data_IF_017546253789
#
_entry.id   IF_017546253789
#
_cell.length_a   1.000
_cell.length_b   1.000
_cell.length_c   1.000
_cell.angle_alpha   90.00
_cell.angle_beta   90.00
_cell.angle_gamma   90.00
#
_symmetry.space_group_name_H-M   'P 1'
#
loop_
_entity.id
_entity.type
_entity.pdbx_description
1 polymer ?
#
# COMPACT_ATOMS: atom_id res chain seq x y z
N UNK A 1 -20.37 -25.93 -21.93
CA UNK A 1 -20.19 -26.98 -21.01
C UNK A 1 -18.94 -27.08 -20.90
N UNK A 2 -18.12 -26.56 -20.01
CA UNK A 2 -16.58 -26.81 -19.49
C UNK A 2 -16.37 -28.31 -18.91
N UNK A 3 -16.14 -28.70 -20.37
CA UNK A 3 -15.12 -30.26 -19.80
C UNK A 3 -14.23 -29.62 -19.12
N UNK A 4 -14.08 -30.89 -17.69
CA UNK A 4 -12.84 -30.65 -16.84
C UNK A 4 -11.80 -31.46 -17.82
N UNK A 5 -11.23 -30.89 -18.51
CA UNK A 5 -9.67 -31.53 -19.10
C UNK A 5 -8.66 -31.61 -17.84
N UNK A 6 -8.88 -33.45 -18.50
CA UNK A 6 -7.21 -33.67 -17.68
C UNK A 6 -6.08 -33.57 -17.97
N UNK A 7 -5.97 -32.20 -18.86
CA UNK A 7 -4.99 -31.92 -19.28
C UNK A 7 -4.27 -31.09 -18.22
N UNK A 8 -2.66 -31.96 -18.17
CA UNK A 8 -1.99 -31.56 -16.96
C UNK A 8 -1.16 -29.89 -17.55
N UNK A 9 -1.58 -29.31 -18.37
CA UNK A 9 -0.60 -28.46 -18.97
C UNK A 9 -1.87 -27.06 -18.36
N UNK A 10 -3.12 -27.22 -17.77
CA UNK A 10 -4.34 -26.51 -17.48
C UNK A 10 -4.89 -27.09 -15.54
N UNK A 11 -4.44 -26.96 -14.50
CA UNK A 11 -4.32 -27.27 -13.73
C UNK A 11 -4.93 -26.16 -12.31
N UNK A 12 -5.27 -26.12 -11.44
CA UNK A 12 -5.99 -25.38 -10.63
C UNK A 12 -5.24 -24.44 -10.25
N UNK A 13 -3.64 -24.79 -10.11
CA UNK A 13 -2.57 -23.98 -9.52
C UNK A 13 -1.04 -24.63 -10.16
N UNK A 14 -1.47 -24.51 -11.72
CA UNK A 14 -0.44 -24.73 -13.04
C UNK A 14 -1.26 -23.97 -14.14
N UNK A 15 -0.60 -23.47 -14.81
CA UNK A 15 -1.24 -22.90 -16.37
C UNK A 15 0.28 -23.00 -16.92
N UNK A 16 -0.03 -23.90 -18.18
CA UNK A 16 0.75 -23.54 -19.33
C UNK A 16 0.60 -22.82 -20.47
N UNK A 17 1.07 -21.97 -21.36
CA UNK A 17 0.71 -20.91 -22.03
C UNK A 17 1.58 -20.94 -22.70
N UNK A 18 1.50 -20.28 -24.07
CA UNK A 18 3.19 -20.38 -24.84
C UNK A 18 4.19 -19.14 -24.61
N UNK A 19 4.95 -19.55 -24.58
CA UNK A 19 5.88 -18.94 -23.90
C UNK A 19 6.45 -19.09 -22.90
N UNK A 20 5.56 -20.01 -21.33
CA UNK A 20 5.85 -19.70 -19.98
C UNK A 20 4.42 -20.56 -19.85
N UNK A 21 4.98 -20.48 -18.07
CA UNK A 21 3.93 -21.38 -16.90
C UNK A 21 3.75 -20.38 -15.80
N UNK A 22 2.89 -20.75 -15.64
CA UNK A 22 2.29 -19.67 -14.32
C UNK A 22 2.19 -20.73 -13.06
N UNK A 23 2.82 -20.51 -11.88
CA UNK A 23 2.23 -21.60 -10.54
C UNK A 23 1.70 -20.25 -9.84
N UNK A 24 0.29 -20.62 -9.18
CA UNK A 24 -0.55 -20.06 -8.47
C UNK A 24 -0.36 -21.09 -7.04
N UNK A 25 0.55 -20.27 -6.01
CA UNK A 25 0.92 -21.07 -4.66
C UNK A 25 0.47 -19.99 -3.64
N UNK A 26 -0.08 -20.41 -2.15
CA UNK A 26 -0.54 -19.71 -1.10
C UNK A 26 0.84 -19.27 -0.41
N UNK A 27 1.10 -18.81 0.51
CA UNK A 27 2.24 -18.35 1.75
C UNK A 27 1.88 -19.46 2.83
N UNK A 28 1.12 -19.91 2.93
CA UNK A 28 1.11 -20.92 3.84
C UNK A 28 1.65 -22.00 3.75
N UNK A 29 2.22 -22.94 2.97
CA UNK A 29 2.84 -23.83 2.68
C UNK A 29 4.04 -23.77 2.70
N UNK A 30 5.32 -23.96 3.30
CA UNK A 30 7.18 -23.83 3.49
C UNK A 30 7.50 -25.05 2.16
N UNK A 31 6.96 -25.90 1.94
CA UNK A 31 7.08 -26.97 1.22
C UNK A 31 6.86 -26.40 -0.63
N UNK A 32 5.47 -25.83 -0.80
CA UNK A 32 5.86 -24.83 -1.80
C UNK A 32 6.00 -23.92 -2.26
N UNK A 33 6.79 -23.19 -1.54
CA UNK A 33 7.59 -21.77 -1.38
C UNK A 33 8.80 -21.61 -1.73
N UNK A 34 9.26 -23.66 -1.63
CA UNK A 34 10.77 -23.96 -1.72
C UNK A 34 10.56 -24.56 -2.96
N UNK A 35 9.70 -25.16 -3.98
CA UNK A 35 9.68 -26.00 -4.81
C UNK A 35 9.99 -25.64 -6.38
N UNK A 36 9.80 -24.65 -6.49
CA UNK A 36 10.15 -24.07 -7.95
C UNK A 36 11.26 -22.80 -8.18
N UNK A 37 12.04 -23.02 -9.09
CA UNK A 37 12.78 -21.49 -9.66
C UNK A 37 12.08 -20.86 -10.12
N UNK A 38 12.01 -19.19 -10.32
CA UNK A 38 11.22 -18.43 -10.89
C UNK A 38 11.45 -16.94 -11.71
N UNK A 39 11.51 -17.01 -12.19
CA UNK A 39 12.34 -15.03 -13.37
C UNK A 39 11.25 -14.34 -12.83
N UNK A 40 10.09 -14.53 -12.79
CA UNK A 40 9.03 -13.76 -12.42
C UNK A 40 8.19 -13.84 -11.34
N UNK A 41 7.97 -13.17 -10.24
CA UNK A 41 7.16 -12.92 -9.11
C UNK A 41 6.78 -12.08 -8.40
N UNK A 42 5.34 -12.57 -8.44
CA UNK A 42 4.62 -11.48 -7.94
C UNK A 42 3.86 -12.11 -6.74
N UNK A 43 3.59 -11.09 -5.65
CA UNK A 43 3.30 -11.29 -4.35
C UNK A 43 1.94 -10.51 -3.91
N UNK A 44 1.25 -10.91 -3.79
CA UNK A 44 -0.40 -10.26 -3.59
C UNK A 44 -0.49 -10.45 -1.76
N UNK A 45 -0.89 -8.95 -1.34
CA UNK A 45 -1.17 -9.06 -0.30
C UNK A 45 -0.11 -9.36 0.87
N UNK A 46 1.11 -8.62 0.45
CA UNK A 46 2.28 -9.33 1.33
C UNK A 46 2.04 -8.91 2.69
N UNK A 47 1.15 -7.89 3.23
CA UNK A 47 0.76 -7.53 4.79
C UNK A 47 0.00 -8.17 5.36
N UNK A 48 -0.90 -9.55 4.57
CA UNK A 48 -1.38 -10.74 4.77
C UNK A 48 -0.76 -11.84 5.65
N UNK A 49 0.84 -12.26 4.78
CA UNK A 49 1.48 -13.44 5.17
C UNK A 49 1.84 -12.90 6.67
N UNK A 50 1.58 -14.69 7.46
CA UNK A 50 2.41 -14.44 8.50
C UNK A 50 3.56 -13.83 8.87
N UNK A 51 4.11 -13.43 9.48
CA UNK A 51 5.71 -13.05 10.41
C UNK A 51 6.57 -13.83 9.83
N UNK A 52 6.17 -15.19 10.79
CA UNK A 52 7.06 -16.94 10.20
C UNK A 52 6.02 -17.78 10.40
N UNK A 53 6.44 -18.64 9.16
CA UNK A 53 5.67 -19.71 8.78
C UNK A 53 5.76 -20.89 10.00
N UNK A 54 5.14 -22.07 10.74
CA UNK A 54 5.51 -22.83 11.77
C UNK A 54 6.63 -23.64 11.45
N UNK A 55 7.58 -23.45 10.70
CA UNK A 55 9.10 -23.65 10.23
C UNK A 55 9.84 -22.49 10.79
N UNK A 56 9.69 -21.37 11.33
CA UNK A 56 10.37 -20.34 11.95
C UNK A 56 10.80 -19.13 10.43
N UNK A 57 10.50 -19.98 9.24
CA UNK A 57 10.86 -19.33 8.01
C UNK A 57 9.96 -17.70 7.76
N UNK A 58 10.57 -16.80 7.38
CA UNK A 58 9.98 -15.47 6.80
C UNK A 58 9.43 -15.86 5.39
N UNK A 59 8.14 -16.08 5.20
CA UNK A 59 7.50 -16.91 3.69
C UNK A 59 8.18 -16.01 2.63
N UNK A 60 7.82 -14.47 3.05
CA UNK A 60 8.78 -13.18 1.95
C UNK A 60 10.15 -13.36 1.33
N UNK A 61 10.92 -13.80 2.52
CA UNK A 61 12.61 -14.23 1.84
C UNK A 61 12.57 -15.61 1.48
N UNK A 62 11.88 -17.05 1.80
CA UNK A 62 11.78 -18.09 1.28
C UNK A 62 11.52 -17.76 -0.58
N UNK A 63 10.14 -16.40 -0.99
CA UNK A 63 9.73 -16.60 -2.18
C UNK A 63 11.07 -15.75 -3.10
N UNK A 64 11.66 -14.69 -2.31
CA UNK A 64 12.65 -14.04 -2.76
C UNK A 64 14.02 -14.78 -3.27
N UNK A 65 14.29 -15.75 -2.32
CA UNK A 65 14.77 -16.84 -2.37
C UNK A 65 14.33 -17.81 -3.90
N UNK A 66 13.02 -18.15 -4.62
CA UNK A 66 13.17 -18.56 -5.62
C UNK A 66 13.53 -17.76 -7.13
N UNK A 67 13.72 -16.72 -7.00
CA UNK A 67 14.50 -15.79 -8.36
C UNK A 67 16.30 -15.87 -8.00
N UNK A 68 16.89 -16.32 -7.21
CA UNK A 68 17.66 -16.31 -7.47
C UNK A 68 18.84 -17.03 -8.15
N UNK A 69 18.24 -18.20 -9.41
CA UNK A 69 18.83 -18.61 -10.16
C UNK A 69 18.53 -17.74 -11.54
N UNK A 70 17.79 -16.58 -11.55
CA UNK A 70 17.67 -15.72 -13.00
C UNK A 70 18.61 -13.99 -12.15
N UNK A 71 19.62 -14.17 -11.60
CA UNK A 71 20.52 -12.49 -10.88
C UNK A 71 19.99 -11.51 -12.35
N UNK A 72 20.08 -11.74 -12.93
CA UNK A 72 20.26 -10.65 -13.90
C UNK A 72 18.77 -9.92 -14.90
N UNK A 73 17.84 -11.33 -14.57
CA UNK A 73 16.88 -10.97 -15.01
C UNK A 73 15.23 -11.09 -14.35
N UNK A 74 15.32 -11.52 -13.30
CA UNK A 74 14.34 -11.48 -12.30
C UNK A 74 13.80 -10.20 -12.21
N UNK A 75 11.80 -10.67 -12.16
CA UNK A 75 11.15 -9.30 -11.75
C UNK A 75 10.64 -10.30 -10.23
N UNK A 76 10.65 -8.83 -9.47
CA UNK A 76 9.85 -9.69 -8.26
C UNK A 76 8.62 -8.13 -8.12
N UNK A 77 7.53 -8.32 -7.98
CA UNK A 77 6.05 -7.53 -7.99
C UNK A 77 5.72 -8.02 -6.65
N UNK A 78 5.45 -6.54 -5.29
CA UNK A 78 5.05 -7.03 -4.38
C UNK A 78 3.45 -5.60 -4.53
N UNK A 79 2.36 -6.51 -3.89
CA UNK A 79 1.30 -5.88 -3.76
C UNK A 79 0.43 -6.47 -2.70
N UNK A 80 0.04 -4.86 -1.93
CA UNK A 80 -0.87 -5.17 -1.05
C UNK A 80 -1.55 -3.82 -0.24
N UNK A 81 -2.25 -3.34 0.32
CA UNK A 81 -2.69 -1.99 1.05
C UNK A 81 -2.02 -2.44 2.23
N UNK A 82 -1.22 -1.82 3.04
CA UNK A 82 -0.39 -1.10 4.53
C UNK A 82 -1.63 -1.43 5.16
N UNK A 83 -0.75 -2.34 6.90
CA UNK A 83 -1.93 -2.21 7.65
C UNK A 83 -1.25 -1.43 8.84
N UNK A 84 -0.46 -1.55 9.69
CA UNK A 84 -0.37 -0.93 10.94
C UNK A 84 1.56 -0.04 10.24
N UNK A 85 1.28 1.45 10.73
CA UNK A 85 2.36 2.15 10.62
C UNK A 85 3.44 1.50 11.23
N UNK A 86 5.18 1.37 10.58
CA UNK A 86 6.43 0.30 10.80
C UNK A 86 6.05 -1.03 10.96
N UNK A 87 5.33 -1.52 11.42
CA UNK A 87 5.00 -3.18 11.20
C UNK A 87 4.88 -3.76 9.53
N UNK A 88 3.73 -2.68 8.77
CA UNK A 88 3.41 -3.24 7.40
C UNK A 88 4.95 -3.54 6.55
N UNK A 89 4.63 -4.66 5.59
CA UNK A 89 5.73 -5.13 4.67
C UNK A 89 5.98 -4.41 3.62
N UNK A 90 4.78 -3.86 2.83
CA UNK A 90 4.89 -3.05 1.63
C UNK A 90 4.92 -1.52 2.38
N UNK A 91 5.07 -1.15 3.46
CA UNK A 91 5.28 0.33 3.63
C UNK A 91 6.78 0.25 3.70
N UNK A 92 7.49 -1.08 4.09
CA UNK A 92 8.94 -0.71 4.40
C UNK A 92 9.35 -0.73 3.36
N UNK A 93 8.88 -1.97 2.03
CA UNK A 93 9.02 -1.65 0.59
C UNK A 93 8.77 -0.45 -0.04
N UNK A 94 8.18 0.30 0.10
CA UNK A 94 7.76 1.58 -0.46
C UNK A 94 8.57 2.86 -0.27
N UNK A 95 8.94 2.87 1.16
CA UNK A 95 9.95 3.53 1.55
C UNK A 95 11.11 3.30 1.21
N UNK A 96 11.73 2.37 0.92
CA UNK A 96 12.91 2.07 0.44
C UNK A 96 12.56 1.94 -1.28
N UNK A 97 11.63 2.59 -1.66
CA UNK A 97 12.08 2.46 -3.13
C UNK A 97 11.94 3.94 -4.06
N UNK A 98 11.83 4.09 -5.02
CA UNK A 98 11.74 5.55 -5.86
C UNK A 98 10.33 6.32 -5.48
N UNK A 99 9.70 5.74 -4.39
CA UNK A 99 8.28 6.51 -4.22
C UNK A 99 7.09 7.29 -5.11
N UNK A 100 6.87 6.69 -6.15
CA UNK A 100 6.32 7.32 -7.55
C UNK A 100 4.81 7.15 -6.98
N UNK A 101 4.93 8.77 -6.88
CA UNK A 101 2.93 9.69 -6.88
C UNK A 101 2.70 9.58 -8.42
N UNK A 102 1.38 9.61 -8.21
CA UNK A 102 0.55 9.78 -9.93
C UNK A 102 0.02 10.87 -9.74
N UNK A 103 0.58 11.94 -10.58
CA UNK A 103 0.07 13.22 -10.93
C UNK A 103 -0.50 13.69 -11.89
N UNK A 104 -1.18 14.49 -11.46
CA UNK A 104 -2.44 14.85 -12.66
C UNK A 104 -2.15 16.32 -12.73
N UNK A 105 -2.60 17.43 -13.96
CA UNK A 105 -3.00 18.46 -13.80
C UNK A 105 -3.86 18.72 -13.82
N UNK A 106 -3.91 20.36 -13.17
CA UNK A 106 -5.17 21.01 -12.62
C UNK A 106 -5.80 21.59 -14.14
N UNK A 107 -6.56 21.31 -14.13
CA UNK A 107 -7.93 21.87 -15.05
C UNK A 107 -7.76 23.85 -15.40
N UNK A 108 -7.74 24.16 -14.19
CA UNK A 108 -7.82 25.79 -15.03
C UNK A 108 -6.08 26.22 -14.69
N UNK A 109 -5.28 25.50 -13.97
CA UNK A 109 -3.92 26.56 -13.40
C UNK A 109 -2.81 25.78 -14.33
N UNK A 110 -2.97 24.24 -14.67
CA UNK A 110 -2.24 23.67 -15.07
C UNK A 110 -1.02 23.28 -14.17
N UNK A 111 -1.36 22.80 -13.44
CA UNK A 111 -0.34 22.67 -11.73
C UNK A 111 -0.43 21.35 -11.72
N UNK A 112 0.65 20.63 -11.59
CA UNK A 112 0.58 19.23 -11.59
C UNK A 112 0.75 18.56 -9.98
N UNK A 113 0.02 17.92 -9.58
CA UNK A 113 -0.54 17.59 -8.16
C UNK A 113 -0.61 16.23 -7.91
N UNK A 114 -0.43 15.18 -6.77
CA UNK A 114 -1.46 13.99 -6.85
C UNK A 114 -2.56 14.19 -5.94
N UNK A 115 -3.54 13.48 -6.57
CA UNK A 115 -4.55 13.48 -5.56
C UNK A 115 -4.28 12.60 -4.05
N UNK A 116 -4.71 13.45 -3.05
CA UNK A 116 -4.34 13.13 -1.74
C UNK A 116 -5.50 13.57 -0.78
N UNK A 117 -6.01 12.63 0.12
CA UNK A 117 -7.01 12.69 1.35
C UNK A 117 -7.56 14.19 1.37
N UNK A 118 -6.31 15.33 1.88
CA UNK A 118 -6.72 16.41 2.86
C UNK A 118 -6.71 17.34 1.36
N UNK A 119 -6.66 16.96 0.28
CA UNK A 119 -7.37 17.87 -0.93
C UNK A 119 -8.82 17.71 -1.02
N UNK A 120 -9.34 16.56 -0.79
CA UNK A 120 -10.91 16.28 -0.48
C UNK A 120 -11.71 17.49 -0.14
N UNK A 121 -12.55 18.40 -0.61
CA UNK A 121 -13.39 18.67 0.28
C UNK A 121 -14.87 18.86 0.08
N UNK A 122 -15.65 18.86 1.14
CA UNK A 122 -17.36 18.63 0.81
C UNK A 122 -17.94 20.14 1.57
N UNK A 123 -19.16 20.29 1.27
CA UNK A 123 -19.72 20.97 2.70
C UNK A 123 -20.68 20.13 3.35
N UNK A 124 -21.00 20.80 5.00
CA UNK A 124 -21.50 19.90 6.04
C UNK A 124 -22.53 18.60 5.99
N UNK A 125 -23.34 19.27 4.92
CA UNK A 125 -24.40 18.06 4.28
C UNK A 125 -23.50 17.03 3.56
N UNK A 126 -22.44 16.94 2.97
CA UNK A 126 -22.63 15.98 2.16
C UNK A 126 -22.74 16.14 1.28
N UNK A 127 -23.74 16.94 0.08
CA UNK A 127 -24.33 16.95 -0.63
C UNK A 127 -23.70 17.72 -2.01
N UNK A 128 -22.65 17.93 -1.92
CA UNK A 128 -21.64 18.63 -2.62
C UNK A 128 -19.98 18.72 -2.37
N UNK A 129 -19.10 17.67 -3.31
CA UNK A 129 -17.97 17.35 -2.86
C UNK A 129 -16.78 17.62 -4.09
N UNK A 130 -15.49 18.28 -4.02
CA UNK A 130 -14.21 19.09 -4.86
C UNK A 130 -12.62 18.74 -4.39
N UNK A 131 -12.17 18.88 -5.06
CA UNK A 131 -10.87 18.57 -5.08
C UNK A 131 -10.16 20.25 -5.01
N UNK A 132 -9.36 20.39 -3.87
CA UNK A 132 -8.78 22.13 -4.12
C UNK A 132 -7.47 21.89 -4.68
N UNK A 133 -7.28 22.64 -5.85
CA UNK A 133 -6.09 22.69 -6.30
C UNK A 133 -5.04 23.50 -5.32
N UNK A 134 -3.78 22.94 -4.86
CA UNK A 134 -3.20 23.31 -4.29
C UNK A 134 -2.34 24.69 -4.32
N UNK A 135 -1.65 24.90 -5.67
CA UNK A 135 -1.75 26.49 -6.55
C UNK A 135 -2.51 27.48 -6.80
N UNK A 136 -3.81 27.13 -6.81
CA UNK A 136 -4.59 27.98 -7.40
C UNK A 136 -6.12 28.22 -7.07
N UNK A 137 -6.07 27.14 -5.91
CA UNK A 137 -7.42 27.14 -4.61
C UNK A 137 -8.83 26.76 -5.15
N UNK A 138 -8.32 25.93 -6.89
CA UNK A 138 -9.62 25.97 -7.77
C UNK A 138 -10.28 24.87 -7.13
N UNK A 139 -11.99 24.89 -7.31
CA UNK A 139 -12.76 23.89 -7.02
C UNK A 139 -13.00 22.82 -8.08
N UNK A 140 -12.06 21.97 -7.99
CA UNK A 140 -12.20 20.94 -9.42
C UNK A 140 -13.35 19.74 -8.98
N UNK A 141 -14.40 19.61 -9.78
CA UNK A 141 -15.12 18.59 -9.48
C UNK A 141 -14.98 17.69 -10.27
N UNK A 142 -15.37 16.73 -9.69
CA UNK A 142 -14.99 15.29 -9.53
C UNK A 142 -15.54 14.43 -11.50
N UNK A 143 -16.43 15.57 -12.18
CA UNK A 143 -16.26 15.10 -13.66
C UNK A 143 -15.01 15.22 -14.55
N UNK A 144 -14.39 15.99 -13.53
CA UNK A 144 -12.74 16.66 -14.39
C UNK A 144 -11.95 15.25 -14.37
N UNK A 145 -11.87 14.58 -13.25
CA UNK A 145 -11.04 13.24 -13.08
C UNK A 145 -10.54 12.60 -14.21
N UNK A 146 -11.59 11.61 -14.77
CA UNK A 146 -11.37 11.04 -15.58
C UNK A 146 -10.41 11.77 -16.94
N UNK A 147 -10.57 12.85 -17.35
CA UNK A 147 -10.06 13.79 -18.01
C UNK A 147 -8.61 14.27 -17.96
N UNK A 148 -8.29 14.62 -16.42
CA UNK A 148 -7.16 14.86 -15.91
C UNK A 148 -6.48 13.55 -15.50
N UNK A 149 -6.72 12.28 -15.52
CA UNK A 149 -6.11 11.63 -15.20
C UNK A 149 -5.39 10.75 -17.00
N UNK A 150 -6.87 10.76 -18.24
CA UNK A 150 -6.22 10.38 -19.32
C UNK A 150 -5.35 11.64 -19.91
N UNK A 151 -5.63 13.28 -19.81
CA UNK A 151 -4.40 13.78 -20.11
C UNK A 151 -2.95 13.23 -19.38
N UNK A 152 -3.29 12.93 -18.18
CA UNK A 152 -1.61 12.79 -17.64
C UNK A 152 -1.22 11.65 -18.18
N UNK A 153 -1.78 10.48 -18.44
CA UNK A 153 -1.20 9.43 -19.38
C UNK A 153 -0.97 9.71 -20.59
N UNK A 154 -1.40 10.62 -21.27
CA UNK A 154 -1.18 11.08 -22.45
C UNK A 154 0.54 11.47 -22.61
N UNK A 155 0.40 12.91 -21.67
CA UNK A 155 1.64 13.29 -21.40
C UNK A 155 2.89 12.77 -21.24
N UNK A 156 2.90 12.29 -20.49
CA UNK A 156 3.74 10.96 -19.92
C UNK A 156 4.15 10.15 -20.78
N UNK A 157 3.31 9.77 -21.69
CA UNK A 157 3.82 9.03 -22.47
C UNK A 157 4.20 9.57 -23.84
N UNK A 158 4.16 10.87 -23.88
CA UNK A 158 4.75 12.07 -24.75
C UNK A 158 5.99 12.09 -24.30
N UNK A 159 6.58 12.00 -22.92
CA UNK A 159 7.59 11.96 -22.28
C UNK A 159 7.99 13.22 -21.59
N UNK A 160 6.40 13.91 -21.18
CA UNK A 160 7.16 14.99 -19.73
C UNK A 160 6.90 14.63 -18.65
N UNK A 161 7.92 15.33 -18.25
CA UNK A 161 8.29 15.00 -16.81
C UNK A 161 7.25 15.28 -16.09
N UNK A 162 7.33 14.76 -15.00
CA UNK A 162 6.37 15.21 -13.37
C UNK A 162 4.82 15.40 -13.85
N UNK A 163 4.86 14.48 -14.51
CA UNK A 163 3.35 13.93 -14.83
C UNK A 163 3.08 12.68 -14.95
N UNK A 164 2.00 11.86 -14.86
CA UNK A 164 2.02 10.89 -14.18
C UNK A 164 2.49 10.07 -13.26
N UNK A 165 2.92 8.91 -13.63
CA UNK A 165 4.04 8.47 -12.39
C UNK A 165 5.68 8.64 -12.18
N UNK A 166 5.49 9.75 -11.28
CA UNK A 166 6.62 10.68 -11.13
C UNK A 166 7.58 10.29 -9.76
N UNK A 167 8.86 9.91 -9.89
CA UNK A 167 9.26 9.67 -8.75
C UNK A 167 9.61 10.58 -7.66
N UNK A 168 9.72 10.09 -6.10
CA UNK A 168 10.28 11.22 -5.54
C UNK A 168 11.54 11.22 -4.66
N UNK A 169 11.89 10.12 -5.21
CA UNK A 169 13.50 10.07 -4.97
C UNK A 169 13.97 8.88 -5.69
N UNK A 170 14.70 9.58 -6.98
CA UNK A 170 14.92 8.48 -8.25
C UNK A 170 16.47 8.16 -8.02
N UNK A 171 17.13 8.12 -6.95
CA UNK A 171 18.23 7.65 -6.46
C UNK A 171 17.82 6.27 -6.28
N UNK A 172 16.98 5.77 -5.89
CA UNK A 172 16.45 4.58 -5.32
C UNK A 172 16.33 3.03 -6.72
N UNK A 173 16.82 2.14 -5.99
CA UNK A 173 16.75 1.18 -7.85
C UNK A 173 15.48 0.31 -7.81
N UNK A 174 14.61 0.36 -7.06
CA UNK A 174 13.36 -0.22 -6.95
C UNK A 174 12.20 0.63 -6.74
N UNK A 175 11.22 0.97 -7.92
CA UNK A 175 10.06 1.43 -8.16
C UNK A 175 9.22 1.01 -7.41
N UNK A 176 8.26 1.96 -6.20
CA UNK A 176 7.23 1.63 -5.72
C UNK A 176 6.04 2.87 -6.15
N UNK A 177 4.84 2.32 -6.20
CA UNK A 177 3.76 2.64 -6.40
C UNK A 177 2.88 3.19 -5.40
N UNK A 178 1.99 3.96 -5.10
CA UNK A 178 1.48 4.22 -4.44
C UNK A 178 0.01 5.23 -5.23
N UNK A 179 -0.83 4.49 -4.95
CA UNK A 179 -2.46 4.99 -5.23
C UNK A 179 -3.69 5.00 -4.19
N UNK A 180 -4.21 5.57 -4.62
CA UNK A 180 -5.68 5.80 -3.40
C UNK A 180 -7.00 5.67 -4.17
N UNK A 181 -7.82 5.83 -3.78
CA UNK A 181 -9.49 5.78 -4.55
C UNK A 181 -9.91 6.69 -4.80
N UNK A 182 -8.81 8.07 -4.75
CA UNK A 182 -9.50 9.10 -5.50
C UNK A 182 -8.83 8.88 -6.74
N UNK A 183 -8.07 8.43 -6.99
CA UNK A 183 -8.34 7.93 -8.41
C UNK A 183 -9.13 6.77 -9.52
N UNK A 184 -9.81 6.04 -8.42
CA UNK A 184 -11.02 5.24 -9.16
C UNK A 184 -11.61 5.91 -10.13
N UNK A 185 -11.48 5.12 -11.13
CA UNK A 185 -12.58 5.53 -12.51
C UNK A 185 -14.15 5.48 -12.21
N UNK A 186 -14.82 6.66 -12.64
CA UNK A 186 -16.06 6.87 -12.44
C UNK A 186 -16.83 5.50 -13.04
N UNK A 187 -17.48 4.88 -11.79
CA UNK A 187 -18.23 3.59 -12.33
C UNK A 187 -17.23 2.36 -12.36
N UNK A 188 -16.25 2.59 -11.76
CA UNK A 188 -15.39 1.43 -10.75
C UNK A 188 -15.17 1.69 -9.45
N UNK A 189 -15.80 2.26 -8.77
CA UNK A 189 -15.67 2.28 -7.46
C UNK A 189 -15.78 3.49 -7.02
N UNK A 190 -16.54 3.64 -5.54
CA UNK A 190 -16.82 4.95 -5.08
C UNK A 190 -16.37 5.76 -5.56
N UNK A 191 -17.63 7.33 -5.71
CA UNK A 191 -17.44 8.06 -5.71
C UNK A 191 -16.33 9.37 -5.09
N UNK A 192 -16.14 10.52 -5.33
CA UNK A 192 -15.67 11.43 -4.16
C UNK A 192 -16.66 11.55 -3.23
N UNK A 193 -17.81 11.61 -3.38
CA UNK A 193 -19.03 12.07 -2.66
C UNK A 193 -19.46 10.98 -1.88
N UNK A 194 -19.32 9.62 -2.33
CA UNK A 194 -19.66 8.23 -1.64
C UNK A 194 -18.52 8.16 -0.45
N UNK A 195 -17.11 8.63 -0.84
CA UNK A 195 -15.73 8.59 0.24
C UNK A 195 -15.98 8.99 1.10
N UNK A 196 -16.32 10.07 0.75
CA UNK A 196 -16.61 11.35 1.75
C UNK A 196 -17.81 11.11 3.10
N UNK A 197 -18.88 10.36 2.37
CA UNK A 197 -19.80 10.11 3.44
C UNK A 197 -19.38 8.60 4.29
N UNK A 198 -18.40 7.66 3.52
CA UNK A 198 -17.72 6.57 4.39
C UNK A 198 -16.95 7.33 5.23
N UNK A 199 -15.91 8.05 4.92
CA UNK A 199 -15.21 8.92 5.67
C UNK A 199 -15.69 9.86 7.00
N UNK A 200 -16.78 10.17 6.73
CA UNK A 200 -18.00 10.89 8.16
C UNK A 200 -17.61 9.58 8.66
N UNK A 201 -18.83 8.66 8.01
CA UNK A 201 -19.30 7.71 8.57
C UNK A 201 -18.32 6.90 10.02
N UNK A 202 -17.31 6.36 9.34
CA UNK A 202 -15.78 5.74 9.77
C UNK A 202 -15.75 6.75 11.10
N UNK A 203 -15.46 7.79 11.33
CA UNK A 203 -15.05 8.80 12.53
C UNK A 203 -15.68 8.09 14.01
N UNK A 204 -16.31 7.13 13.86
CA UNK A 204 -17.27 7.17 15.29
C UNK A 204 -16.78 5.63 15.51
N UNK A 205 -16.24 5.13 14.80
CA UNK A 205 -15.53 3.74 14.84
C UNK A 205 -13.79 3.55 14.74
N UNK A 206 -12.85 3.42 15.55
CA UNK A 206 -11.59 3.19 15.15
C UNK A 206 -11.55 1.74 13.78
N UNK A 207 -12.25 0.98 14.40
CA UNK A 207 -12.03 -0.36 13.18
C UNK A 207 -12.42 -0.05 12.03
N UNK A 208 -13.42 0.98 11.42
CA UNK A 208 -14.26 1.28 10.57
C UNK A 208 -12.79 2.58 10.02
N UNK A 209 -12.35 3.57 10.62
CA UNK A 209 -11.65 4.56 10.46
C UNK A 209 -10.32 3.54 10.15
N UNK A 210 -9.48 2.71 10.56
CA UNK A 210 -8.36 2.33 10.11
C UNK A 210 -8.83 1.15 8.60
N UNK A 211 -9.79 0.75 8.35
CA UNK A 211 -10.64 -0.06 7.44
C UNK A 211 -10.32 1.12 6.17
N UNK A 212 -10.57 2.43 6.33
CA UNK A 212 -11.08 3.58 5.51
C UNK A 212 -9.52 3.84 5.17
N UNK A 213 -8.62 4.00 6.25
CA UNK A 213 -6.85 4.45 5.77
C UNK A 213 -6.27 3.79 5.63
N UNK A 214 -6.92 2.20 5.78
CA UNK A 214 -5.94 1.20 4.96
C UNK A 214 -6.49 0.40 3.78
N UNK A 215 -7.67 0.60 3.40
CA UNK A 215 -8.21 0.23 1.74
C UNK A 215 -8.21 1.11 0.88
N UNK A 216 -8.83 2.42 1.76
CA UNK A 216 -9.25 3.59 0.70
C UNK A 216 -8.24 4.37 0.32
N UNK A 217 -7.71 4.64 1.55
CA UNK A 217 -6.10 5.62 1.20
C UNK A 217 -4.88 4.74 0.52
N UNK A 218 -4.78 3.76 0.99
CA UNK A 218 -3.60 2.91 1.02
C UNK A 218 -2.67 3.15 1.82
N UNK A 219 -2.98 3.76 3.02
CA UNK A 219 -1.90 4.26 3.82
C UNK A 219 -1.87 3.28 5.39
N UNK A 220 -0.69 3.43 5.90
CA UNK A 220 -0.78 2.55 7.00
C UNK A 220 -1.23 3.39 8.23
N UNK A 221 -2.44 2.43 8.72
CA UNK A 221 -2.54 2.76 9.89
C UNK A 221 -1.51 3.13 11.64
N UNK A 222 -2.03 4.68 11.66
CA UNK A 222 -1.45 4.73 12.92
C UNK A 222 -2.26 4.69 14.03
N UNK A 223 -2.01 4.13 15.40
CA UNK A 223 -2.65 4.09 16.55
C UNK A 223 -2.82 5.16 17.38
N UNK A 224 -3.71 5.58 17.88
CA UNK A 224 -3.83 7.25 18.17
C UNK A 224 -3.18 6.69 19.60
N UNK A 225 -3.30 5.90 20.28
CA UNK A 225 -2.82 5.30 21.69
C UNK A 225 -1.56 5.19 21.53
N UNK A 226 -0.80 4.41 20.52
CA UNK A 226 0.83 4.55 20.36
C UNK A 226 1.58 6.05 19.89
N UNK A 227 0.70 6.93 19.47
CA UNK A 227 1.11 7.94 19.29
C UNK A 227 1.16 9.02 20.54
N UNK A 228 0.58 8.66 21.48
CA UNK A 228 0.83 9.42 22.70
C UNK A 228 1.84 8.70 23.73
N UNK A 229 2.37 7.33 23.83
CA UNK A 229 3.35 6.81 23.79
C UNK A 229 4.54 7.81 23.20
N UNK A 230 4.71 9.08 23.53
CA UNK A 230 6.32 9.76 23.10
C UNK A 230 7.49 9.45 24.41
N UNK A 231 8.24 8.27 23.39
CA UNK A 231 9.47 7.14 24.17
C UNK A 231 9.88 8.43 25.51
N UNK A 232 10.00 9.90 25.30
CA UNK A 232 10.36 10.81 26.29
C UNK A 232 9.46 10.50 27.18
N UNK A 233 7.92 10.46 27.53
CA UNK A 233 7.35 10.55 28.41
C UNK A 233 6.99 9.41 29.20
N UNK A 234 8.10 8.41 28.24
CA UNK A 234 8.55 6.71 29.52
C UNK A 234 9.58 7.41 30.16
N UNK A 235 10.50 7.82 29.34
CA UNK A 235 11.79 8.54 30.04
C UNK A 235 11.95 9.47 31.05
N UNK A 236 11.25 10.86 31.37
CA UNK A 236 10.36 11.79 31.97
C UNK A 236 9.63 11.11 33.28
N UNK A 237 9.20 9.58 33.33
CA UNK A 237 8.50 8.85 34.23
C UNK A 237 9.62 7.90 35.11
N UNK A 238 10.71 7.70 34.58
CA UNK A 238 11.49 6.70 35.11
C UNK A 238 12.34 7.76 35.97
N UNK A 239 11.90 7.06 37.42
CA UNK A 239 12.55 6.96 38.47
C UNK A 239 13.88 6.33 38.67
N UNK A 240 15.26 7.50 39.15
CA UNK A 240 16.54 7.04 39.47
C UNK A 240 16.71 6.30 40.69
N UNK A 241 16.77 4.59 40.51
CA UNK A 241 16.81 4.17 41.33
C UNK A 241 18.46 3.55 41.23
N UNK A 242 18.76 2.80 42.23
CA UNK A 242 20.54 2.46 42.18
C UNK A 242 20.12 0.88 41.42
N UNK A 243 21.13 0.55 40.79
CA UNK A 243 21.18 -0.62 40.20
C UNK A 243 20.49 -1.90 40.89
N UNK A 244 20.22 -3.08 40.89
CA UNK A 244 19.71 -4.03 41.60
C UNK A 244 18.67 -3.61 42.76
N UNK A 245 17.86 -2.27 42.86
CA UNK A 245 17.15 -2.06 44.02
C UNK A 245 15.86 -1.91 43.00
N UNK A 246 15.07 -2.72 43.86
CA UNK A 246 13.25 -2.64 43.06
C UNK A 246 12.71 -1.53 43.74
N UNK A 247 12.33 -0.81 42.94
CA UNK A 247 11.46 1.15 43.67
C UNK A 247 10.39 0.24 44.63
N UNK A 248 10.04 0.99 45.84
CA UNK A 248 9.00 0.44 46.82
C UNK A 248 7.20 -0.16 45.93
N UNK A 249 7.32 -0.98 46.98
CA UNK A 249 5.53 -1.89 45.44
C UNK A 249 5.79 -2.35 44.59
N UNK A 250 7.34 -2.78 44.07
CA UNK A 250 7.68 -3.67 42.92
C UNK A 250 7.76 -4.99 44.05
N UNK A 251 7.09 -6.40 43.75
CA UNK A 251 7.69 -7.33 44.10
C UNK A 251 8.64 -8.57 43.81
N UNK A 252 8.94 -8.44 42.31
CA UNK A 252 9.92 -8.96 41.87
C UNK A 252 9.51 -8.52 39.91
N UNK A 253 10.68 -8.66 39.11
CA UNK A 253 10.66 -8.90 38.05
C UNK A 253 11.87 -9.75 37.44
N UNK A 254 11.40 -11.06 37.19
CA UNK A 254 11.80 -12.11 36.67
C UNK A 254 11.96 -12.19 34.76
N UNK A 255 13.31 -11.71 34.08
CA UNK A 255 13.64 -12.06 32.55
C UNK A 255 14.27 -13.18 32.84
#
# INVERSE_FOLDING_TARGET
QSTASRDSANQRTFKEFAGGQLYLEHAGSPARLKSTSVRTLIVDEIDEFAVNLTSGDDPVAMLDGRTSAFPSTYKRLYISTPQIRGLSRIERLYEKSDKRQYLVACPECGHKQPLEWAGLHWNPEITAVWYGCRECGACIDEHHKTKMIADADRRAQAGEAGIGWAPQNAAAKSRGYHLNCLYYPIGLGPRWLELAQMWKDAQNDPSSLKTFINDRLAEPWEDPAMRAVKHNIVADRSLPYRLRTAPHGVLAITA
#
